data_IF_029346498523
#
_entry.id   IF_029346498523
#
_cell.length_a   1.000
_cell.length_b   1.000
_cell.length_c   1.000
_cell.angle_alpha   90.00
_cell.angle_beta   90.00
_cell.angle_gamma   90.00
#
_symmetry.space_group_name_H-M   'P 1'
#
loop_
_entity.id
_entity.type
_entity.pdbx_description
1 polymer ?
#
# COMPACT_ATOMS: atom_id res chain seq x y z
N UNK A 1 12.42 46.52 21.74
CA UNK A 1 12.57 45.18 20.88
C UNK A 1 13.07 44.20 21.72
N UNK A 2 12.29 43.60 22.61
CA UNK A 2 13.19 42.51 23.63
C UNK A 2 13.74 41.48 23.57
N UNK A 3 14.96 41.40 23.18
CA UNK A 3 15.07 40.17 22.93
C UNK A 3 14.58 38.64 24.16
N UNK A 4 14.43 38.93 24.65
CA UNK A 4 13.44 37.64 25.80
C UNK A 4 12.73 37.16 24.96
N UNK A 5 11.53 38.20 24.05
CA UNK A 5 10.52 38.11 23.52
C UNK A 5 10.60 37.58 22.15
N UNK A 6 12.25 37.61 21.20
CA UNK A 6 11.94 37.13 20.20
C UNK A 6 12.68 35.59 20.45
N UNK A 7 13.39 35.13 21.15
CA UNK A 7 14.05 34.15 22.14
C UNK A 7 13.11 33.22 22.08
N UNK A 8 11.72 33.61 22.39
CA UNK A 8 10.45 32.92 22.39
C UNK A 8 9.85 32.65 21.75
N UNK A 9 9.88 33.42 20.97
CA UNK A 9 8.91 33.61 19.92
C UNK A 9 9.52 32.46 18.80
N UNK A 10 11.24 32.32 18.46
CA UNK A 10 11.54 31.21 17.66
C UNK A 10 11.30 30.15 18.19
N UNK A 11 11.45 29.95 19.47
CA UNK A 11 11.27 28.68 20.30
C UNK A 11 9.83 28.01 20.01
N UNK A 12 9.24 28.91 20.36
CA UNK A 12 7.73 28.49 19.72
C UNK A 12 7.09 27.69 18.45
N UNK A 13 7.88 28.86 17.32
CA UNK A 13 7.67 28.95 15.89
C UNK A 13 8.53 27.03 15.61
N UNK A 14 9.35 26.69 16.36
CA UNK A 14 10.46 25.25 15.87
C UNK A 14 9.74 24.64 17.14
N UNK A 15 8.90 24.46 18.24
CA UNK A 15 8.09 23.54 18.71
C UNK A 15 6.73 22.93 17.73
N UNK A 16 6.02 23.96 16.93
CA UNK A 16 4.79 24.19 15.66
C UNK A 16 5.41 23.22 14.78
N UNK A 17 6.57 23.29 14.55
CA UNK A 17 7.29 22.84 13.61
C UNK A 17 7.46 21.78 13.04
N UNK A 18 8.02 20.79 14.63
CA UNK A 18 7.89 19.62 14.85
C UNK A 18 6.68 18.98 15.31
N UNK A 19 5.58 19.49 15.21
CA UNK A 19 4.46 19.06 15.52
C UNK A 19 3.27 18.67 14.45
N UNK A 20 3.84 19.24 13.53
CA UNK A 20 3.37 18.43 11.84
C UNK A 20 3.70 17.47 11.50
N UNK A 21 5.43 16.90 11.79
CA UNK A 21 5.91 15.75 11.49
C UNK A 21 4.68 14.25 11.79
N UNK A 22 4.08 15.09 12.88
CA UNK A 22 3.72 13.73 13.87
C UNK A 22 2.32 13.42 13.40
N UNK A 23 1.61 14.00 12.52
CA UNK A 23 -0.07 13.60 12.49
C UNK A 23 -0.32 13.51 11.04
N UNK A 24 0.80 12.80 10.26
CA UNK A 24 0.70 12.47 8.53
C UNK A 24 0.85 11.21 8.87
N UNK A 25 0.02 10.40 9.59
CA UNK A 25 -0.71 8.82 9.32
C UNK A 25 -1.74 9.15 9.27
N UNK A 26 -2.45 8.36 8.33
CA UNK A 26 -3.81 7.98 7.74
C UNK A 26 -4.43 8.05 6.46
N UNK A 27 -3.59 8.32 5.34
CA UNK A 27 -3.53 8.44 3.95
C UNK A 27 -2.38 8.37 2.86
N UNK A 28 -1.71 8.44 3.85
CA UNK A 28 0.06 8.62 2.67
C UNK A 28 0.60 6.83 3.29
N UNK A 29 0.02 6.11 3.16
CA UNK A 29 0.45 5.03 3.18
C UNK A 29 0.29 3.54 2.08
N UNK A 30 -0.37 4.18 1.19
CA UNK A 30 -0.23 3.53 -0.26
C UNK A 30 0.96 3.69 -1.20
N UNK A 31 1.17 2.48 -1.36
CA UNK A 31 2.54 2.71 -2.72
C UNK A 31 2.14 3.30 -3.52
N UNK A 32 2.69 5.08 -3.95
CA UNK A 32 2.10 5.55 -4.62
C UNK A 32 2.30 5.28 -6.18
N UNK A 33 3.04 4.28 -6.61
CA UNK A 33 2.95 3.84 -8.14
C UNK A 33 1.79 2.52 -8.23
N UNK A 34 2.05 1.43 -7.37
CA UNK A 34 1.02 0.49 -7.18
C UNK A 34 -0.55 0.29 -6.57
N UNK A 35 -0.51 1.47 -5.68
CA UNK A 35 -1.73 1.20 -5.28
C UNK A 35 -2.36 2.72 -5.01
N UNK A 36 -3.53 2.52 -4.79
CA UNK A 36 -4.45 3.85 -4.68
C UNK A 36 -5.83 3.56 -3.29
N UNK A 37 -5.90 4.57 -2.30
CA UNK A 37 -6.44 4.13 -1.63
C UNK A 37 -8.25 4.18 -1.67
N UNK A 38 -8.77 3.18 -1.30
CA UNK A 38 -10.19 3.04 -1.46
C UNK A 38 -11.02 2.87 -0.36
N UNK A 39 -12.21 3.63 0.07
CA UNK A 39 -13.01 3.66 1.26
C UNK A 39 -13.54 2.69 1.14
N UNK A 40 -14.13 1.84 -0.30
CA UNK A 40 -15.07 0.89 -0.85
C UNK A 40 -14.51 0.48 -1.62
N UNK A 41 -14.56 -1.06 -2.52
CA UNK A 41 -14.20 -1.49 -3.59
C UNK A 41 -14.88 -3.29 -3.80
N UNK A 42 -15.53 -3.52 -4.48
CA UNK A 42 -16.15 -4.69 -4.49
C UNK A 42 -15.04 -5.73 -4.83
N UNK A 43 -14.57 -5.14 -5.51
CA UNK A 43 -13.15 -6.12 -6.27
C UNK A 43 -11.60 -5.70 -5.92
N UNK A 44 -10.66 -6.80 -5.42
CA UNK A 44 -9.43 -6.41 -5.46
C UNK A 44 -8.61 -7.56 -5.66
N UNK A 45 -8.50 -7.57 -6.91
CA UNK A 45 -7.96 -9.10 -7.93
C UNK A 45 -6.42 -9.69 -7.29
N UNK A 46 -6.08 -10.46 -7.57
CA UNK A 46 -4.88 -11.31 -6.86
C UNK A 46 -4.36 -12.19 -8.03
N UNK A 47 -3.33 -12.17 -7.69
CA UNK A 47 -2.63 -13.29 -9.02
C UNK A 47 -3.05 -14.91 -8.94
N UNK A 48 -4.29 -15.53 -8.27
CA UNK A 48 -4.57 -16.24 -8.44
C UNK A 48 -6.42 -16.11 -9.18
N UNK A 49 -6.24 -14.53 -9.47
CA UNK A 49 -7.53 -14.37 -10.22
C UNK A 49 -8.68 -14.32 -9.27
N UNK A 50 -8.55 -14.40 -7.70
CA UNK A 50 -9.74 -14.46 -7.11
C UNK A 50 -10.05 -12.78 -6.36
N UNK A 51 -11.24 -12.75 -6.66
CA UNK A 51 -11.60 -11.19 -6.39
C UNK A 51 -12.22 -11.07 -4.71
N UNK A 52 -11.68 -9.95 -4.33
CA UNK A 52 -11.84 -9.57 -2.91
C UNK A 52 -12.81 -8.33 -2.81
N UNK A 53 -13.89 -8.35 -2.46
CA UNK A 53 -14.42 -6.93 -1.39
C UNK A 53 -13.33 -6.70 -0.61
N UNK A 54 -13.11 -4.91 -0.62
CA UNK A 54 -11.88 -4.52 0.33
C UNK A 54 -12.80 -3.00 0.76
N UNK A 55 -12.21 -2.32 2.04
CA UNK A 55 -12.72 -1.62 2.64
C UNK A 55 -12.08 -0.80 3.50
N UNK A 56 -11.78 0.44 3.01
CA UNK A 56 -10.52 1.67 4.32
C UNK A 56 -9.20 0.95 4.07
N UNK A 57 -8.73 0.53 2.58
CA UNK A 57 -7.45 0.03 2.22
C UNK A 57 -6.53 0.28 1.15
N UNK A 58 -5.67 0.38 1.00
CA UNK A 58 -4.89 0.56 -0.45
C UNK A 58 -5.50 -1.00 -1.28
N UNK A 59 -6.00 -0.50 -2.69
CA UNK A 59 -6.20 -1.21 -3.90
C UNK A 59 -5.36 -1.29 -4.66
N UNK A 60 -5.20 -2.23 -5.58
CA UNK A 60 -3.88 -2.29 -6.96
C UNK A 60 -4.52 -1.54 -7.75
N UNK A 61 -3.67 -0.83 -8.42
CA UNK A 61 -4.54 0.14 -9.16
C UNK A 61 -4.49 -1.04 -10.70
N UNK A 62 -5.41 -0.28 -11.80
CA UNK A 62 -5.76 -1.33 -12.97
C UNK A 62 -4.48 -1.22 -13.66
N UNK A 63 -3.88 -2.56 -13.82
CA UNK A 63 -2.71 -3.63 -14.17
C UNK A 63 -1.80 -4.17 -13.33
N UNK A 64 -1.86 -4.18 -12.26
CA UNK A 64 -1.62 -4.61 -11.25
C UNK A 64 -2.42 -5.65 -10.53
N UNK A 65 -1.87 -6.85 -9.51
CA UNK A 65 -2.87 -8.03 -9.04
C UNK A 65 -2.04 -8.17 -7.76
N UNK A 66 -2.44 -8.52 -6.20
CA UNK A 66 -2.00 -8.42 -5.74
C UNK A 66 -1.52 -9.75 -5.61
N UNK A 67 0.19 -10.40 -5.22
CA UNK A 67 0.42 -11.41 -4.78
C UNK A 67 -0.03 -11.26 -3.69
N UNK A 68 -0.44 -12.70 -3.12
CA UNK A 68 -0.96 -12.98 -1.88
C UNK A 68 0.32 -13.26 -1.26
N UNK A 69 1.58 -14.03 -1.66
CA UNK A 69 2.99 -14.09 -1.06
C UNK A 69 3.73 -13.21 -0.33
N UNK A 70 3.56 -12.01 -1.07
CA UNK A 70 4.11 -10.22 -0.57
C UNK A 70 3.45 -9.65 -0.12
N UNK A 71 2.12 -10.20 0.01
CA UNK A 71 1.29 -9.19 -0.38
C UNK A 71 1.05 -7.33 -0.97
N UNK A 72 2.19 -7.69 -1.56
CA UNK A 72 2.57 -6.62 -2.49
C UNK A 72 1.32 -6.63 -4.05
N UNK A 73 1.20 -5.14 -4.47
CA UNK A 73 0.57 -5.50 -6.03
C UNK A 73 1.76 -5.32 -6.75
N UNK A 74 2.02 -6.51 -7.69
CA UNK A 74 2.74 -6.24 -8.53
C UNK A 74 1.75 -6.46 -10.32
N UNK A 75 2.94 -6.17 -11.52
CA UNK A 75 2.43 -6.46 -12.69
C UNK A 75 1.61 -7.38 -12.81
N UNK A 76 0.80 -7.35 -13.07
CA UNK A 76 -0.47 -8.32 -14.31
C UNK A 76 0.87 -10.10 -14.87
N UNK A 77 1.76 -8.92 -15.21
CA UNK A 77 2.73 -10.14 -16.23
C UNK A 77 3.67 -10.90 -15.35
N UNK A 78 3.95 -10.26 -13.98
CA UNK A 78 4.79 -10.81 -12.63
C UNK A 78 3.97 -11.41 -12.10
N UNK A 79 2.67 -12.07 -12.47
CA UNK A 79 2.49 -13.28 -11.21
C UNK A 79 2.82 -14.09 -11.88
N UNK A 80 3.82 -15.11 -10.98
CA UNK A 80 4.76 -16.28 -11.42
C UNK A 80 3.66 -17.27 -11.92
N UNK A 81 4.15 -18.32 -12.41
CA UNK A 81 2.83 -19.05 -13.04
C UNK A 81 2.15 -19.62 -12.29
N UNK A 82 0.85 -19.64 -12.10
CA UNK A 82 0.28 -20.74 -11.58
C UNK A 82 0.79 -21.88 -11.45
N UNK A 83 0.87 -22.62 -10.21
CA UNK A 83 1.95 -24.17 -10.20
C UNK A 83 0.97 -25.21 -11.37
N UNK A 84 1.94 -25.40 -12.12
CA UNK A 84 1.14 -26.32 -13.56
C UNK A 84 0.47 -27.51 -12.65
N UNK A 85 -0.46 -27.96 -12.72
CA UNK A 85 -1.23 -28.83 -12.30
C UNK A 85 -0.52 -30.61 -12.45
N UNK A 86 0.25 -31.10 -11.10
CA UNK A 86 1.02 -31.92 -11.47
C UNK A 86 0.46 -32.90 -12.17
N UNK A 87 0.34 -32.97 -13.56
CA UNK A 87 -0.47 -33.83 -13.99
C UNK A 87 0.60 -35.52 -13.68
N UNK A 88 -0.26 -36.80 -12.96
CA UNK A 88 0.85 -37.99 -12.87
C UNK A 88 0.90 -38.58 -14.19
N UNK A 89 0.79 -38.65 -15.21
CA UNK A 89 1.24 -39.32 -15.99
C UNK A 89 2.37 -40.26 -16.35
N UNK A 90 3.14 -39.91 -15.64
CA UNK A 90 4.93 -41.01 -14.95
C UNK A 90 4.29 -41.85 -14.03
N UNK A 91 3.41 -41.95 -13.41
CA UNK A 91 3.29 -42.64 -12.10
C UNK A 91 2.48 -44.10 -12.45
N UNK A 92 2.05 -44.00 -13.30
CA UNK A 92 1.37 -45.51 -14.35
C UNK A 92 2.29 -45.90 -15.05
N UNK A 93 3.43 -46.49 -14.27
CA UNK A 93 4.33 -47.81 -14.75
C UNK A 93 4.31 -48.95 -13.81
#
# INVERSE_FOLDING_TARGET
MNLLAIVLSVFLTLVSLQLQTAFAATADECDPIYEEFTLSSECDFNCQNVCSPVTNVCLCKFGYLRDLTSNLCIAEDQCDPAPEAITFGCLAA
#
